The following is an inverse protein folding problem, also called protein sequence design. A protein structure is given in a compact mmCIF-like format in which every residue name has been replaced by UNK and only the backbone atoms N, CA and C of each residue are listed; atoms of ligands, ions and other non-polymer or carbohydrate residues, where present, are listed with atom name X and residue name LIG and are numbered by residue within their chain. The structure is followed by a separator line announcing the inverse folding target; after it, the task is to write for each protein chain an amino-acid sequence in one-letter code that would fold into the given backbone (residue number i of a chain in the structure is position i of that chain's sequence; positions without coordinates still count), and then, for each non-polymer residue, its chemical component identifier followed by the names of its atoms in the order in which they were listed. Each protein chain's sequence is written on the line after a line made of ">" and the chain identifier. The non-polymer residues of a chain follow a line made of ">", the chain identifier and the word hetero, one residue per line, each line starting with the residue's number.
data_IF_338900700080
#
_entry.id   IF_338900700080
#
_cell.length_a   1.000
_cell.length_b   1.000
_cell.length_c   1.000
_cell.angle_alpha   90.00
_cell.angle_beta   90.00
_cell.angle_gamma   90.00
#
_symmetry.space_group_name_H-M   'P 1'
#
loop_
_entity.id
_entity.type
_entity.pdbx_description
1 polymer ?
#
# COMPACT_ATOMS: atom_id res chain seq x y z
N UNK A 1 -6.43 2.31 -35.08
CA UNK A 1 -5.41 0.47 -34.48
C UNK A 1 -5.77 0.60 -33.27
N UNK A 2 -6.71 -0.44 -32.97
CA UNK A 2 -6.35 -0.35 -31.28
C UNK A 2 -4.92 -1.88 -31.19
N UNK A 3 -4.36 -1.47 -30.64
CA UNK A 3 -2.87 -2.31 -30.29
C UNK A 3 -3.89 -3.07 -29.39
N UNK A 4 -3.63 -4.30 -29.57
CA UNK A 4 -3.63 -5.34 -29.10
C UNK A 4 -2.62 -5.63 -27.93
N UNK A 5 -2.97 -5.14 -26.95
CA UNK A 5 -2.31 -5.15 -25.42
C UNK A 5 -1.72 -7.00 -25.38
N UNK A 6 -0.71 -7.39 -25.26
CA UNK A 6 0.04 -8.61 -24.84
C UNK A 6 -0.47 -8.66 -23.30
N UNK A 7 -1.09 -10.16 -23.23
CA UNK A 7 -1.77 -10.35 -21.63
C UNK A 7 -0.31 -10.36 -20.84
N UNK A 8 0.72 -10.74 -21.26
CA UNK A 8 2.15 -11.05 -21.03
C UNK A 8 2.57 -9.51 -19.82
N UNK A 9 2.26 -8.31 -20.78
CA UNK A 9 2.50 -7.02 -20.63
C UNK A 9 1.68 -6.60 -19.49
N UNK A 10 0.30 -7.08 -19.64
CA UNK A 10 -0.98 -6.45 -18.44
C UNK A 10 -0.28 -7.32 -17.22
N UNK A 11 -0.28 -8.82 -17.17
CA UNK A 11 0.50 -9.05 -16.36
C UNK A 11 1.56 -8.21 -15.38
N UNK A 12 2.71 -8.13 -15.91
CA UNK A 12 3.83 -7.09 -15.69
C UNK A 12 3.85 -5.65 -15.29
N UNK A 13 2.71 -5.15 -15.42
CA UNK A 13 2.42 -3.99 -15.26
C UNK A 13 1.19 -4.36 -14.37
N UNK A 14 0.91 -5.00 -13.97
CA UNK A 14 -0.19 -5.66 -12.40
C UNK A 14 0.79 -5.80 -11.59
N UNK A 15 1.77 -6.73 -12.32
CA UNK A 15 2.89 -7.12 -10.53
C UNK A 15 3.84 -5.76 -10.34
N UNK A 16 4.45 -5.03 -11.03
CA UNK A 16 5.11 -3.58 -10.87
C UNK A 16 3.88 -2.65 -10.21
N UNK A 17 2.55 -2.40 -10.82
CA UNK A 17 1.63 -1.61 -9.68
C UNK A 17 1.65 -2.19 -8.43
N UNK A 18 1.37 -3.87 -8.23
CA UNK A 18 1.64 -4.37 -6.76
C UNK A 18 2.35 -3.96 -5.94
N UNK A 19 4.16 -4.08 -6.48
CA UNK A 19 5.05 -3.88 -6.06
C UNK A 19 5.26 -2.34 -5.47
N UNK A 20 4.82 -1.14 -6.28
CA UNK A 20 4.83 0.25 -6.33
C UNK A 20 3.34 0.72 -4.84
N UNK A 21 2.52 -0.21 -5.02
CA UNK A 21 1.69 0.02 -3.69
C UNK A 21 2.19 -0.65 -2.41
N UNK A 22 3.40 -1.19 -2.43
CA UNK A 22 3.67 -2.39 -1.16
C UNK A 22 5.04 -1.30 -1.07
N UNK A 23 6.02 -0.30 -1.84
CA UNK A 23 6.54 0.61 -1.87
C UNK A 23 5.94 1.86 -1.35
N UNK A 24 5.00 2.49 -1.92
CA UNK A 24 4.38 3.54 -0.86
C UNK A 24 3.96 3.28 -0.16
N UNK A 25 3.38 2.14 0.95
CA UNK A 25 2.71 1.85 1.48
C UNK A 25 3.96 1.84 2.97
N UNK A 26 4.80 1.71 2.62
CA UNK A 26 5.89 1.42 3.34
C UNK A 26 6.49 3.22 3.77
N UNK A 27 6.57 3.65 2.40
CA UNK A 27 6.72 5.18 2.60
C UNK A 27 6.08 5.93 3.20
N UNK A 28 4.34 5.79 3.39
CA UNK A 28 3.65 6.05 4.09
C UNK A 28 3.82 6.11 5.53
N UNK A 29 4.41 4.59 6.16
CA UNK A 29 4.64 4.34 7.37
C UNK A 29 5.82 5.19 7.87
N UNK A 30 6.88 5.38 7.12
CA UNK A 30 8.21 5.61 7.42
C UNK A 30 8.22 7.55 7.61
N UNK A 31 7.07 7.94 6.90
CA UNK A 31 7.02 9.61 7.08
C UNK A 31 6.17 9.79 8.33
N UNK A 32 5.12 8.97 8.50
CA UNK A 32 4.13 8.97 9.73
C UNK A 32 5.41 9.24 11.03
N UNK A 33 5.98 8.14 11.22
CA UNK A 33 7.25 7.76 12.11
C UNK A 33 7.95 8.85 12.23
N UNK A 34 8.28 9.94 11.09
CA UNK A 34 9.19 10.71 11.06
C UNK A 34 8.43 12.02 11.98
N UNK A 35 7.20 12.10 11.77
CA UNK A 35 6.37 13.00 11.97
C UNK A 35 6.44 12.79 13.85
N UNK A 36 5.51 11.71 14.08
CA UNK A 36 5.82 11.23 15.50
C UNK A 36 7.04 11.39 16.11
N UNK A 37 8.43 11.36 15.82
CA UNK A 37 9.47 11.76 16.56
C UNK A 37 9.93 13.48 16.74
N UNK A 38 9.53 13.58 15.49
CA UNK A 38 9.72 15.52 15.84
C UNK A 38 8.46 15.50 16.82
N UNK A 39 7.39 15.17 16.66
CA UNK A 39 6.37 15.33 18.30
C UNK A 39 6.97 14.89 19.52
N UNK A 40 7.26 13.75 19.21
CA UNK A 40 7.94 13.84 20.49
C UNK A 40 9.36 14.35 20.84
N UNK A 41 10.38 15.05 20.17
CA UNK A 41 11.30 15.68 20.06
C UNK A 41 10.78 17.49 20.75
N UNK A 42 9.62 18.06 20.64
CA UNK A 42 9.26 18.68 20.73
C UNK A 42 8.54 19.02 22.05
N UNK A 43 8.53 19.92 22.74
CA UNK A 43 7.98 20.31 24.17
C UNK A 43 6.41 20.57 23.65
N UNK A 44 5.23 20.05 24.31
CA UNK A 44 4.07 19.90 24.13
C UNK A 44 3.65 21.40 24.14
N UNK A 45 2.73 21.49 23.03
CA UNK A 45 1.80 22.65 22.94
C UNK A 45 2.39 23.62 22.12
N UNK A 46 3.63 23.36 21.66
CA UNK A 46 4.63 24.13 20.84
C UNK A 46 3.53 24.56 19.80
N UNK A 47 4.32 25.69 18.84
CA UNK A 47 3.81 25.19 17.25
C UNK A 47 4.20 24.51 16.50
N UNK A 48 5.72 24.01 16.39
CA UNK A 48 6.50 22.36 15.98
C UNK A 48 5.37 21.02 15.99
N UNK A 49 5.18 21.24 17.62
CA UNK A 49 4.59 19.91 17.83
C UNK A 49 3.23 20.04 17.23
N UNK A 50 2.92 21.33 16.99
CA UNK A 50 1.00 21.20 16.50
C UNK A 50 1.62 20.86 14.79
N UNK A 51 2.56 21.23 14.47
CA UNK A 51 2.54 20.83 12.83
C UNK A 51 3.31 19.69 12.73
N UNK A 52 3.47 18.95 13.74
CA UNK A 52 3.91 17.41 13.90
C UNK A 52 3.06 16.77 13.75
N UNK A 53 2.20 16.95 14.79
CA UNK A 53 0.67 16.38 14.55
C UNK A 53 0.20 16.47 13.53
N UNK A 54 -0.27 17.36 13.40
CA UNK A 54 -0.98 17.95 11.83
C UNK A 54 -0.12 16.96 10.69
N UNK A 55 1.16 16.63 10.63
CA UNK A 55 1.33 16.31 9.92
C UNK A 55 1.37 14.62 9.69
N UNK A 56 1.34 13.81 10.92
CA UNK A 56 0.86 12.86 11.49
C UNK A 56 -0.23 12.33 10.98
N UNK A 57 -1.77 13.52 11.15
CA UNK A 57 -2.74 13.30 10.34
C UNK A 57 -3.24 13.03 9.19
N UNK A 58 -2.59 13.82 8.73
CA UNK A 58 -2.13 13.93 7.33
C UNK A 58 -1.89 12.88 6.44
N UNK A 59 -0.87 12.12 7.15
CA UNK A 59 -0.14 10.61 6.54
C UNK A 59 -1.64 9.89 7.22
N UNK A 60 -1.81 9.27 8.22
CA UNK A 60 -2.97 8.77 8.14
C UNK A 60 -4.34 8.75 7.17
N UNK A 61 -4.75 9.72 6.87
CA UNK A 61 -5.49 10.71 5.93
C UNK A 61 -5.44 9.75 4.82
N UNK A 62 -4.15 10.05 4.11
CA UNK A 62 -3.89 9.59 3.10
C UNK A 62 -3.20 8.32 3.02
N UNK A 63 -2.96 7.63 4.02
CA UNK A 63 -2.65 5.97 4.13
C UNK A 63 -4.12 5.69 3.95
N UNK A 64 -5.34 5.64 4.56
CA UNK A 64 -6.22 5.25 4.63
C UNK A 64 -6.52 5.69 3.31
N UNK A 65 -7.16 6.89 2.54
CA UNK A 65 -7.35 6.82 1.33
C UNK A 65 -6.53 6.24 0.33
N UNK A 66 -5.26 5.61 0.32
CA UNK A 66 -4.35 4.65 -0.26
C UNK A 66 -4.38 3.25 -0.17
N UNK A 67 -4.93 2.81 0.78
CA UNK A 67 -5.49 1.66 1.63
C UNK A 67 -6.44 1.33 0.26
N UNK A 68 -7.58 2.05 0.60
CA UNK A 68 -8.71 2.16 -0.34
C UNK A 68 -8.76 1.82 -1.82
N UNK A 69 -7.62 2.52 -2.57
CA UNK A 69 -7.11 2.28 -3.74
C UNK A 69 -6.11 0.83 -3.62
N UNK A 70 -5.32 0.62 -3.01
CA UNK A 70 -5.32 -0.49 -3.35
C UNK A 70 -6.07 -1.66 -3.01
N UNK A 71 -6.76 -1.73 -2.05
CA UNK A 71 -8.03 -2.59 -1.81
C UNK A 71 -9.21 -2.99 -3.06
N UNK A 72 -9.60 -1.91 -3.94
CA UNK A 72 -10.12 -1.58 -5.14
C UNK A 72 -9.55 -2.39 -5.93
N UNK A 73 -7.86 -1.88 -6.07
CA UNK A 73 -7.11 -2.40 -7.25
C UNK A 73 -6.96 -3.98 -7.32
N UNK A 74 -6.90 -4.39 -5.58
CA UNK A 74 -6.57 -5.99 -5.56
C UNK A 74 -8.39 -6.66 -5.67
N UNK A 75 -9.55 -5.89 -5.52
CA UNK A 75 -10.42 -6.48 -6.28
C UNK A 75 -10.97 -6.57 -7.53
N UNK A 76 -10.07 -5.87 -8.36
CA UNK A 76 -10.07 -5.99 -9.68
C UNK A 76 -9.28 -7.14 -10.17
N UNK A 77 -7.86 -6.64 -9.65
CA UNK A 77 -6.93 -7.94 -10.20
C UNK A 77 -7.68 -9.38 -9.86
N UNK A 78 -8.07 -9.50 -8.83
CA UNK A 78 -9.16 -10.84 -7.89
C UNK A 78 -10.16 -11.15 -9.24
N UNK A 79 -11.44 -10.39 -9.14
CA UNK A 79 -11.89 -10.42 -10.68
C UNK A 79 -12.06 -11.05 -11.58
N UNK A 80 -10.73 -10.00 -12.72
CA UNK A 80 -10.05 -10.14 -13.33
C UNK A 80 -8.96 -11.88 -13.74
N UNK A 81 -8.48 -11.74 -12.88
CA UNK A 81 -7.21 -13.24 -12.82
C UNK A 81 -7.57 -14.41 -13.73
N UNK A 82 -9.26 -14.92 -13.26
CA UNK A 82 -9.81 -15.88 -13.32
C UNK A 82 -9.91 -15.90 -15.14
N UNK A 83 -10.08 -14.33 -15.44
CA UNK A 83 -10.48 -14.82 -16.87
C UNK A 83 -9.21 -15.20 -17.86
N UNK A 84 -8.05 -14.50 -16.81
CA UNK A 84 -6.70 -14.70 -17.79
C UNK A 84 -6.16 -15.60 -17.65
N UNK A 85 -6.15 -16.85 -16.22
CA UNK A 85 -5.54 -17.97 -16.28
C UNK A 85 -6.57 -19.06 -16.08
N UNK A 86 -8.05 -18.85 -15.85
CA UNK A 86 -7.97 -20.27 -15.23
C UNK A 86 -7.90 -20.50 -14.19
N UNK A 87 -7.45 -22.07 -13.67
CA UNK A 87 -7.04 -22.42 -12.44
C UNK A 87 -5.54 -21.88 -11.86
N UNK A 88 -4.61 -21.44 -12.49
CA UNK A 88 -3.65 -21.47 -12.16
C UNK A 88 -3.07 -19.90 -11.37
N UNK A 89 -3.98 -18.90 -11.79
CA UNK A 89 -4.51 -17.56 -11.47
C UNK A 89 -4.46 -17.44 -9.97
N UNK A 90 -5.34 -18.08 -9.23
CA UNK A 90 -6.25 -17.78 -7.95
C UNK A 90 -4.72 -18.29 -6.94
N UNK A 91 -3.74 -19.10 -7.50
CA UNK A 91 -2.59 -19.45 -6.82
C UNK A 91 -1.64 -18.02 -6.47
N UNK A 92 -1.55 -17.19 -7.89
CA UNK A 92 -0.40 -16.29 -7.99
C UNK A 92 -1.35 -15.15 -7.31
N UNK A 93 -2.74 -14.90 -6.81
CA UNK A 93 -3.41 -14.17 -6.09
C UNK A 93 -2.79 -14.00 -4.74
N UNK A 94 -3.51 -15.36 -4.22
CA UNK A 94 -3.04 -15.78 -3.25
C UNK A 94 -1.52 -15.99 -2.80
N UNK A 95 -0.74 -15.81 -3.31
CA UNK A 95 0.87 -15.44 -3.00
C UNK A 95 1.11 -13.75 -2.85
N UNK A 96 0.50 -12.65 -3.70
CA UNK A 96 0.61 -11.61 -3.75
C UNK A 96 -0.62 -11.08 -2.81
N UNK A 97 -1.40 -11.42 -2.27
CA UNK A 97 -2.35 -11.08 -0.75
C UNK A 97 -1.47 -11.40 -0.03
N UNK A 98 -0.65 -12.31 0.24
CA UNK A 98 -0.30 -12.69 1.39
C UNK A 98 1.41 -11.86 1.24
N UNK A 99 1.51 -11.33 0.13
CA UNK A 99 3.04 -10.39 0.33
C UNK A 99 2.42 -9.35 1.04
N UNK A 100 1.42 -8.79 0.58
CA UNK A 100 0.89 -7.41 1.24
C UNK A 100 0.30 -7.48 2.35
N UNK A 101 -0.33 -8.90 2.63
CA UNK A 101 -0.83 -8.74 4.81
C UNK A 101 0.35 -9.48 5.64
N UNK A 102 1.62 -10.20 4.61
CA UNK A 102 2.62 -10.27 5.62
C UNK A 102 3.33 -9.40 6.41
N UNK A 103 3.54 -8.28 5.57
CA UNK A 103 3.41 -6.89 5.67
C UNK A 103 3.55 -6.14 6.99
N UNK A 104 2.08 -6.35 6.89
CA UNK A 104 1.08 -5.73 7.87
C UNK A 104 1.28 -6.60 9.00
N UNK A 105 1.52 -7.86 9.46
CA UNK A 105 1.77 -8.76 10.69
C UNK A 105 3.54 -8.54 11.33
N UNK A 106 4.29 -7.96 10.37
CA UNK A 106 5.39 -8.00 11.10
C UNK A 106 5.38 -6.52 12.07
N UNK A 107 4.27 -6.15 12.06
CA UNK A 107 4.76 -4.90 12.98
C UNK A 107 3.83 -4.58 14.23
N UNK A 108 3.51 -5.66 14.33
CA UNK A 108 2.40 -5.73 15.53
C UNK A 108 2.74 -7.14 16.74
N UNK A 109 3.84 -7.03 16.69
CA UNK A 109 4.84 -7.82 17.46
C UNK A 109 5.88 -7.05 17.96
N UNK A 110 6.14 -6.54 19.12
CA UNK A 110 6.85 -6.06 20.17
C UNK A 110 6.60 -4.76 21.12
N UNK A 111 5.62 -5.71 21.75
CA UNK A 111 4.93 -5.01 23.41
C UNK A 111 5.29 -5.44 24.38
#
# INVERSE_FOLDING_TARGET
>A
MIEQIDTKEIFSLVDNASGNFAFAHESFAQIAALFEAIAASLPDYSVGHRLAKLGEDVCDDRTSTFESMRDEYNGHVERYLPHFYGAEGRALVACQTRRTSSAEQSSRGDA
#
